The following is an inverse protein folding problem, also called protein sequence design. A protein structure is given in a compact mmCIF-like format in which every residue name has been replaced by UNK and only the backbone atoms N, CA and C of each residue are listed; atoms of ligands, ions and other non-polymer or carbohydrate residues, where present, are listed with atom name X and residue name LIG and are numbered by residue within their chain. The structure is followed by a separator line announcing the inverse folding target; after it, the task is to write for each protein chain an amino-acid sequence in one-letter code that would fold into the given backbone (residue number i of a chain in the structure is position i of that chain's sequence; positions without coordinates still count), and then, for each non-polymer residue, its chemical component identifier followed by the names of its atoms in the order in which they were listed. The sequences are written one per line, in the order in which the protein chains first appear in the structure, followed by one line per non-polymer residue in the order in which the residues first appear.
data_IF_887685072492
#
_entry.id   IF_887685072492
#
_cell.length_a   1.000
_cell.length_b   1.000
_cell.length_c   1.000
_cell.angle_alpha   90.00
_cell.angle_beta   90.00
_cell.angle_gamma   90.00
#
_symmetry.space_group_name_H-M   'P 1'
#
loop_
_entity.id
_entity.type
_entity.pdbx_description
1 polymer ?
#
# COMPACT_ATOMS: atom_id res chain seq x y z
N UNK A 1 -14.40 -17.40 -5.14
CA UNK A 1 -13.61 -16.01 -6.08
C UNK A 1 -12.60 -15.82 -5.81
N UNK A 2 -11.41 -15.75 -6.91
CA UNK A 2 -10.10 -15.66 -6.70
C UNK A 2 -9.63 -13.93 -6.96
N UNK A 3 -8.40 -13.44 -5.93
CA UNK A 3 -8.57 -11.94 -5.85
C UNK A 3 -6.71 -11.83 -7.18
N UNK A 4 -6.80 -11.74 -8.36
CA UNK A 4 -5.68 -11.53 -8.72
C UNK A 4 -4.63 -9.92 -8.40
N UNK A 5 -3.67 -9.87 -8.24
CA UNK A 5 -2.59 -9.49 -8.10
C UNK A 5 -1.36 -9.04 -9.12
N UNK A 6 -1.96 -7.94 -9.77
CA UNK A 6 -0.70 -7.12 -10.46
C UNK A 6 -0.22 -6.19 -10.47
N UNK A 7 0.52 -5.49 -11.01
CA UNK A 7 0.94 -4.41 -11.21
C UNK A 7 0.28 -3.03 -11.73
N UNK A 8 0.03 -1.76 -10.88
CA UNK A 8 -0.60 -0.98 -11.62
C UNK A 8 -0.70 -0.57 -13.07
N UNK A 9 -1.89 -0.74 -13.94
CA UNK A 9 -1.34 -0.71 -15.44
C UNK A 9 -2.31 0.80 -15.66
N UNK A 10 -1.56 1.61 -16.90
CA UNK A 10 -2.86 2.73 -17.45
C UNK A 10 -4.35 2.42 -17.23
N UNK A 11 -4.74 1.03 -17.79
CA UNK A 11 -6.22 1.15 -17.74
C UNK A 11 -6.78 1.59 -16.11
N UNK A 12 -6.10 1.28 -15.31
CA UNK A 12 -6.54 1.19 -13.44
C UNK A 12 -7.14 2.35 -13.08
N UNK A 13 -6.16 3.64 -13.98
CA UNK A 13 -6.19 5.13 -13.40
C UNK A 13 -7.84 5.50 -12.84
N UNK A 14 -8.70 5.12 -13.71
CA UNK A 14 -10.12 5.70 -13.19
C UNK A 14 -10.24 4.68 -11.85
N UNK A 15 -10.31 3.72 -11.54
CA UNK A 15 -10.70 2.70 -10.18
C UNK A 15 -9.46 3.39 -9.53
N UNK A 16 -8.23 3.09 -9.59
CA UNK A 16 -7.04 3.75 -9.09
C UNK A 16 -7.57 5.37 -7.96
N UNK A 17 -8.14 5.98 -8.77
CA UNK A 17 -8.36 7.47 -8.51
C UNK A 17 -9.90 6.91 -7.18
N UNK A 18 -10.76 6.32 -7.44
CA UNK A 18 -11.67 6.35 -6.34
C UNK A 18 -10.95 5.48 -5.30
N UNK A 19 -10.22 4.60 -5.96
CA UNK A 19 -9.57 4.21 -4.27
C UNK A 19 -8.54 5.09 -3.64
N UNK A 20 -7.64 5.71 -4.28
CA UNK A 20 -7.07 6.73 -3.50
C UNK A 20 -7.61 7.81 -2.96
N UNK A 21 -8.89 8.51 -3.19
CA UNK A 21 -9.88 9.04 -2.67
C UNK A 21 -10.09 8.52 -1.84
N UNK A 22 -10.86 7.20 -1.60
CA UNK A 22 -10.97 6.80 -0.59
C UNK A 22 -9.76 6.38 0.47
N UNK A 23 -8.99 6.22 0.53
CA UNK A 23 -7.74 6.02 1.28
C UNK A 23 -7.78 7.45 2.04
N UNK A 24 -7.57 8.54 1.17
CA UNK A 24 -7.23 10.05 1.78
C UNK A 24 -8.44 10.65 2.43
N UNK A 25 -9.52 10.58 2.28
CA UNK A 25 -10.64 10.41 2.86
C UNK A 25 -11.17 9.54 4.52
N UNK A 26 -9.84 8.12 4.29
CA UNK A 26 -10.23 7.55 5.74
C UNK A 26 -9.25 8.29 6.81
N UNK A 27 -8.07 8.52 6.08
CA UNK A 27 -7.06 9.95 7.12
C UNK A 27 -7.41 11.35 6.94
N UNK A 28 -8.71 11.52 6.36
CA UNK A 28 -9.39 13.10 6.55
C UNK A 28 -8.15 13.67 6.21
N UNK A 29 -7.41 13.30 4.52
CA UNK A 29 -6.45 14.56 4.31
C UNK A 29 -6.85 14.73 3.26
N UNK A 30 -6.68 16.16 2.66
CA UNK A 30 -6.95 16.84 1.50
C UNK A 30 -5.76 16.96 0.59
N UNK A 31 -6.06 16.30 -0.78
CA UNK A 31 -5.24 16.46 -2.07
C UNK A 31 -5.62 16.82 -2.78
N UNK A 32 -5.28 17.72 -3.71
CA UNK A 32 -5.50 18.42 -5.34
C UNK A 32 -5.85 17.62 -6.56
N UNK A 33 -6.10 17.64 -7.57
CA UNK A 33 -6.38 16.84 -8.39
C UNK A 33 -4.97 16.72 -8.96
N UNK A 34 -4.22 17.75 -9.05
CA UNK A 34 -2.63 17.92 -9.54
C UNK A 34 -2.00 16.83 -8.41
N UNK A 35 -1.72 16.61 -7.53
CA UNK A 35 -0.95 16.33 -6.63
C UNK A 35 -1.40 14.78 -7.01
N UNK A 36 -2.75 14.15 -7.49
CA UNK A 36 -2.99 12.45 -7.89
C UNK A 36 -2.98 12.57 -8.69
N UNK A 37 -2.35 13.46 -9.39
CA UNK A 37 -2.08 12.54 -11.11
C UNK A 37 -0.96 12.99 -10.89
N UNK A 38 0.20 13.85 -10.16
CA UNK A 38 1.59 13.72 -10.04
C UNK A 38 1.76 12.30 -9.45
N UNK A 39 1.14 11.52 -8.64
CA UNK A 39 1.32 10.24 -7.50
C UNK A 39 1.12 9.06 -8.95
N UNK A 40 -0.12 9.57 -9.80
CA UNK A 40 0.30 8.48 -10.40
C UNK A 40 0.80 8.60 -11.68
N UNK A 41 1.42 9.39 -12.28
CA UNK A 41 2.28 9.62 -12.98
C UNK A 41 3.85 8.63 -12.43
N UNK A 42 4.17 8.82 -10.85
CA UNK A 42 5.14 7.82 -10.41
C UNK A 42 4.87 6.83 -9.73
N UNK A 43 3.83 6.28 -10.34
CA UNK A 43 3.44 4.55 -9.85
C UNK A 43 3.48 3.83 -11.21
N UNK A 44 3.10 4.52 -12.21
CA UNK A 44 3.57 4.25 -13.37
C UNK A 44 4.80 4.13 -14.34
N UNK A 45 5.56 5.23 -13.76
CA UNK A 45 7.40 5.76 -13.83
C UNK A 45 7.89 4.03 -13.30
N UNK A 46 7.37 3.68 -12.02
CA UNK A 46 8.25 2.43 -11.54
C UNK A 46 9.46 2.73 -11.26
N UNK A 47 10.50 3.58 -10.84
CA UNK A 47 11.38 3.96 -10.85
C UNK A 47 11.88 4.39 -9.24
N UNK A 48 10.99 4.94 -8.28
CA UNK A 48 11.27 5.22 -6.98
C UNK A 48 10.03 4.97 -6.32
N UNK A 49 8.67 4.69 -6.80
CA UNK A 49 7.78 3.77 -5.95
C UNK A 49 6.71 2.96 -6.84
N UNK A 50 6.36 1.78 -6.35
CA UNK A 50 5.55 0.78 -6.94
C UNK A 50 4.42 0.58 -6.49
N UNK A 51 3.25 0.02 -7.37
CA UNK A 51 2.25 -0.13 -7.60
C UNK A 51 1.25 -1.29 -7.37
N UNK A 52 0.54 -1.84 -6.82
CA UNK A 52 0.07 -3.15 -7.21
C UNK A 52 -1.29 -2.89 -6.87
N UNK A 53 -2.23 -3.73 -7.83
CA UNK A 53 -3.60 -3.88 -7.35
C UNK A 53 -4.21 -4.62 -7.44
N UNK A 54 -5.69 -5.11 -6.52
CA UNK A 54 -5.76 -6.28 -5.89
C UNK A 54 -7.39 -6.37 -7.36
N UNK A 55 -7.85 -7.36 -7.85
CA UNK A 55 -8.86 -7.30 -9.14
C UNK A 55 -9.95 -8.42 -8.57
N UNK A 56 -11.29 -8.43 -8.32
CA UNK A 56 -11.85 -9.12 -7.98
C UNK A 56 -13.41 -9.37 -9.24
N UNK A 57 -13.34 -10.54 -10.01
CA UNK A 57 -13.72 -10.46 -10.93
C UNK A 57 -14.00 -8.94 -12.15
N UNK A 58 -12.33 -9.14 -12.14
CA UNK A 58 -12.19 -7.83 -13.30
C UNK A 58 -11.98 -6.22 -12.89
N UNK A 59 -12.55 -6.06 -11.69
CA UNK A 59 -12.77 -4.75 -11.23
C UNK A 59 -11.61 -4.52 -9.93
N UNK A 60 -11.13 -3.58 -10.16
CA UNK A 60 -9.86 -3.39 -9.30
C UNK A 60 -10.70 -2.71 -7.59
N UNK A 61 -10.42 -3.33 -6.63
CA UNK A 61 -11.13 -3.04 -5.25
C UNK A 61 -9.77 -3.34 -3.98
N UNK A 62 -8.93 -3.05 -4.46
CA UNK A 62 -7.49 -3.01 -3.53
C UNK A 62 -6.60 -2.16 -4.09
N UNK A 63 -5.23 -1.32 -3.62
CA UNK A 63 -4.26 -0.70 -4.12
C UNK A 63 -3.70 -1.10 -2.94
N UNK A 64 -2.19 -0.68 -2.94
CA UNK A 64 -0.86 -1.01 -2.18
C UNK A 64 0.46 -0.48 -2.96
N UNK A 65 0.70 0.60 -2.25
CA UNK A 65 2.50 1.41 -3.24
C UNK A 65 3.35 1.61 -2.04
N UNK A 66 4.22 1.21 -2.11
CA UNK A 66 5.58 0.49 -1.55
C UNK A 66 6.70 1.61 -2.45
N UNK A 67 8.41 1.18 -1.39
CA UNK A 67 9.20 1.98 -2.15
C UNK A 67 10.29 0.80 -1.22
N UNK A 68 11.82 1.12 -1.54
CA UNK A 68 12.24 0.67 -1.44
C UNK A 68 13.59 1.84 -0.85
N UNK A 69 14.10 1.71 0.51
CA UNK A 69 15.64 2.15 0.97
C UNK A 69 16.52 1.60 1.14
N UNK A 70 17.80 2.48 1.32
CA UNK A 70 18.80 1.96 1.87
C UNK A 70 19.15 2.66 3.46
N UNK A 71 19.47 1.67 4.13
CA UNK A 71 20.19 2.25 5.87
C UNK A 71 21.31 2.29 5.81
N UNK A 72 21.38 2.71 6.69
CA UNK A 72 23.00 2.70 7.35
C UNK A 72 23.22 1.09 7.77
N UNK A 73 22.54 0.41 8.06
CA UNK A 73 22.77 -1.15 8.52
C UNK A 73 21.82 -2.25 7.87
N UNK A 74 21.09 -1.79 6.67
CA UNK A 74 20.81 -2.96 5.97
C UNK A 74 20.75 -2.42 3.98
N UNK A 75 20.95 -2.83 3.66
CA UNK A 75 21.18 -2.63 2.23
C UNK A 75 20.00 -2.39 1.52
N UNK A 76 19.14 -2.87 1.68
CA UNK A 76 17.53 -3.10 1.24
C UNK A 76 16.44 -2.94 2.34
N UNK A 77 15.92 -2.03 2.37
CA UNK A 77 14.48 -2.48 3.28
C UNK A 77 13.21 -1.51 2.43
N UNK A 78 12.11 -2.45 2.31
CA UNK A 78 10.94 -2.06 1.62
C UNK A 78 9.86 -1.51 2.41
N UNK A 79 9.49 -0.15 2.27
CA UNK A 79 8.86 0.55 2.96
C UNK A 79 6.99 0.10 2.31
N UNK A 80 6.27 -0.55 2.97
CA UNK A 80 4.92 -0.49 2.60
C UNK A 80 3.53 0.78 2.86
N UNK A 81 3.88 1.78 2.01
CA UNK A 81 3.48 3.34 2.38
C UNK A 81 1.83 3.19 2.85
N UNK A 82 0.98 2.56 1.63
CA UNK A 82 -0.12 2.80 1.32
C UNK A 82 -0.84 1.62 1.06
N UNK A 83 -2.05 1.18 2.03
CA UNK A 83 -2.86 -0.06 1.47
C UNK A 83 -3.83 0.47 1.89
N UNK A 84 -5.10 -0.02 0.87
CA UNK A 84 -6.55 0.59 1.25
C UNK A 84 -7.02 -0.34 0.03
N UNK A 85 -8.27 -1.04 0.70
CA UNK A 85 -9.48 -1.74 0.42
C UNK A 85 -10.68 -1.55 0.14
N UNK A 86 -11.47 -1.31 -0.95
CA UNK A 86 -12.49 -1.02 -1.12
C UNK A 86 -13.77 -1.73 -0.25
N UNK A 87 -14.16 -0.89 0.65
CA UNK A 87 -15.45 -1.10 1.52
C UNK A 87 -16.43 -2.04 1.32
N UNK A 88 -16.83 -2.17 0.23
CA UNK A 88 -17.86 -3.04 -0.36
C UNK A 88 -16.91 -5.00 -0.32
N UNK A 89 -15.75 -4.92 -0.26
CA UNK A 89 -15.24 -6.52 -0.23
C UNK A 89 -14.48 -6.49 1.18
N UNK A 90 -14.26 -5.65 1.77
CA UNK A 90 -13.71 -6.22 3.31
C UNK A 90 -14.20 -7.20 3.87
N UNK A 91 -13.01 -7.88 4.69
CA UNK A 91 -12.90 -9.21 5.24
C UNK A 91 -13.17 -10.30 4.01
N UNK A 92 -12.45 -10.01 2.95
CA UNK A 92 -12.45 -11.45 2.05
C UNK A 92 -10.79 -11.57 1.72
N UNK A 93 -10.28 -11.35 2.73
CA UNK A 93 -8.84 -11.61 2.16
C UNK A 93 -8.03 -10.73 1.34
N UNK A 94 -8.56 -9.51 1.09
CA UNK A 94 -8.03 -8.61 -0.38
C UNK A 94 -6.71 -7.92 0.40
N UNK A 95 -6.65 -7.28 1.58
CA UNK A 95 -5.45 -6.96 2.45
C UNK A 95 -4.70 -7.90 2.27
N UNK A 96 -4.45 -8.76 2.84
CA UNK A 96 -3.64 -9.99 3.15
C UNK A 96 -2.84 -10.17 2.16
N UNK A 97 -3.53 -10.57 0.84
CA UNK A 97 -3.12 -10.96 -0.40
C UNK A 97 -2.23 -9.25 -0.89
N UNK A 98 -2.50 -8.46 -0.89
CA UNK A 98 -1.73 -7.27 -1.18
C UNK A 98 -0.83 -7.30 -0.37
N UNK A 99 -0.41 -7.59 1.25
CA UNK A 99 0.79 -7.66 1.70
C UNK A 99 1.59 -8.72 1.01
N UNK A 100 1.29 -10.06 1.21
CA UNK A 100 1.66 -10.65 0.77
C UNK A 100 2.47 -10.90 -0.58
N UNK A 101 1.78 -10.01 -1.75
CA UNK A 101 2.16 -9.85 -2.85
C UNK A 101 3.70 -8.59 -2.65
N UNK A 102 3.69 -7.35 -1.98
CA UNK A 102 4.50 -6.86 -1.41
C UNK A 102 5.50 -7.68 -0.87
N UNK A 103 5.43 -8.33 0.29
CA UNK A 103 6.47 -9.27 0.46
C UNK A 103 7.15 -10.48 -0.65
N UNK A 104 6.60 -11.03 -1.50
CA UNK A 104 6.97 -11.30 -2.69
C UNK A 104 8.08 -10.28 -3.33
N UNK A 105 7.67 -9.08 -3.92
CA UNK A 105 8.23 -8.37 -4.51
C UNK A 105 9.41 -7.77 -3.57
N UNK A 106 9.10 -7.27 -2.14
CA UNK A 106 10.49 -7.51 -1.85
C UNK A 106 11.58 -8.71 -1.48
N UNK A 107 11.39 -10.09 -1.78
CA UNK A 107 12.01 -11.10 -1.42
C UNK A 107 13.03 -11.05 -2.91
N UNK A 108 12.08 -11.00 -3.75
CA UNK A 108 12.58 -10.98 -4.87
C UNK A 108 13.25 -10.10 -5.14
N UNK A 109 13.61 -8.48 -4.61
CA UNK A 109 14.45 -7.43 -4.54
C UNK A 109 15.56 -8.04 -3.50
N UNK A 110 15.73 -8.44 -2.63
CA UNK A 110 16.68 -9.08 -1.71
C UNK A 110 16.40 -8.27 -0.58
N UNK A 111 15.18 -7.75 -0.73
CA UNK A 111 14.66 -6.83 0.71
C UNK A 111 15.02 -7.79 1.99
N UNK A 112 15.89 -6.76 3.38
CA UNK A 112 16.14 -7.50 4.03
C UNK A 112 14.67 -7.35 5.41
N UNK A 113 14.01 -6.04 4.71
CA UNK A 113 12.85 -6.25 6.06
C UNK A 113 11.62 -5.75 5.05
N UNK A 114 10.47 -6.12 5.33
CA UNK A 114 9.17 -5.53 4.78
C UNK A 114 8.67 -4.31 6.24
N UNK A 115 8.41 -3.27 6.32
CA UNK A 115 7.36 -2.74 7.40
C UNK A 115 6.41 -1.91 6.64
N UNK A 116 5.86 -1.24 7.81
CA UNK A 116 4.42 0.00 7.23
C UNK A 116 4.05 0.19 8.47
N UNK A 117 3.38 1.55 9.02
CA UNK A 117 2.54 2.13 9.69
C UNK A 117 1.50 1.76 9.83
N UNK A 118 0.66 1.92 11.30
CA UNK A 118 -0.55 2.27 11.21
C UNK A 118 -0.87 2.72 12.49
N UNK A 119 -1.98 4.00 12.47
CA UNK A 119 -2.23 4.34 13.56
C UNK A 119 -3.17 3.36 14.78
N UNK A 120 -2.06 3.62 16.02
CA UNK A 120 -2.42 3.00 17.18
C UNK A 120 -3.91 2.35 17.68
N UNK A 121 -4.91 3.24 16.80
CA UNK A 121 -6.12 3.11 17.67
C UNK A 121 -7.21 2.55 15.77
N UNK A 122 -6.12 2.09 15.34
CA UNK A 122 -7.05 1.51 14.10
C UNK A 122 -6.80 -0.12 14.43
N UNK A 123 -7.86 0.06 15.06
CA UNK A 123 -8.56 -1.97 15.75
C UNK A 123 -8.31 -2.84 14.55
N UNK A 124 -9.58 -2.59 13.60
CA UNK A 124 -9.82 -2.51 12.71
C UNK A 124 -8.22 -3.91 11.52
N UNK A 125 -7.78 -2.49 11.14
CA UNK A 125 -6.01 -2.83 10.45
C UNK A 125 -5.38 -3.67 11.11
N UNK A 126 -5.06 -3.40 12.85
CA UNK A 126 -4.27 -4.06 13.53
C UNK A 126 -4.12 -5.36 13.84
N UNK A 127 -5.75 -5.68 13.01
CA UNK A 127 -6.13 -7.13 14.24
C UNK A 127 -5.58 -8.16 13.03
N UNK A 128 -5.52 -7.40 11.28
CA UNK A 128 -4.73 -8.52 10.20
C UNK A 128 -3.55 -8.30 10.59
N UNK A 129 -2.85 -6.90 10.44
CA UNK A 129 -1.48 -6.77 11.11
C UNK A 129 -0.77 -7.75 12.37
N UNK A 130 -1.78 -7.61 13.46
CA UNK A 130 -1.24 -9.27 14.17
C UNK A 130 -0.96 -9.85 13.55
N UNK A 131 -2.08 -10.50 12.66
CA UNK A 131 -1.68 -12.32 12.43
C UNK A 131 -0.67 -12.56 11.14
N UNK A 132 -0.54 -10.83 10.39
CA UNK A 132 0.68 -11.23 9.49
C UNK A 132 1.74 -10.94 9.92
N UNK A 133 2.22 -10.33 10.99
CA UNK A 133 3.73 -9.87 10.96
C UNK A 133 3.36 -9.48 12.70
N UNK A 134 4.75 -8.53 12.97
CA UNK A 134 5.03 -8.40 14.34
C UNK A 134 5.09 -6.76 14.69
N UNK A 135 4.00 -6.71 15.60
CA UNK A 135 4.28 -5.32 16.63
C UNK A 135 5.56 -4.88 16.94
N UNK A 136 6.46 -3.82 16.60
CA UNK A 136 8.18 -3.53 17.07
C UNK A 136 7.70 -2.39 18.01
N UNK A 137 6.36 -1.98 18.56
CA UNK A 137 6.44 -0.99 19.57
C UNK A 137 7.20 0.64 19.13
N UNK A 138 7.31 1.03 18.29
CA UNK A 138 8.24 1.98 17.80
C UNK A 138 6.50 3.13 17.59
N UNK A 139 7.12 4.42 17.83
CA UNK A 139 6.11 5.17 17.17
C UNK A 139 7.00 6.67 16.16
N UNK A 140 6.13 7.13 15.73
CA UNK A 140 6.73 7.92 15.02
C UNK A 140 6.21 9.53 15.37
N UNK A 141 7.44 10.50 15.50
CA UNK A 141 7.32 12.08 15.38
C UNK A 141 7.71 12.93 13.79
N UNK A 142 6.72 13.52 14.00
CA UNK A 142 6.85 14.70 12.56
C UNK A 142 7.65 15.62 13.27
N UNK A 143 8.58 16.13 12.33
CA UNK A 143 9.23 17.27 12.45
C UNK A 143 8.38 18.64 11.67
N UNK A 144 7.81 19.62 11.27
CA UNK A 144 7.34 20.82 11.11
C UNK A 144 8.68 21.16 10.18
N UNK A 145 8.85 21.20 8.60
CA UNK A 145 10.06 21.67 7.74
C UNK A 145 9.82 23.01 7.40
#
# INVERSE_FOLDING_TARGET
MSVRIAPLAAADHPRWLVLARGYKAFYQTEVTDAEYARAWQRLLATDHVWGLGAHLDGELVGITHFLFHTGTWNHEVCYLQDLFVDARVRGRGVARALIEAVAQAARERGAERLYWLTQSHNAAARALYDKVAKYKDFIRYDYAL
#
